data_IF_526929633886
#
_entry.id   IF_526929633886
#
_cell.length_a   1.000
_cell.length_b   1.000
_cell.length_c   1.000
_cell.angle_alpha   90.00
_cell.angle_beta   90.00
_cell.angle_gamma   90.00
#
_symmetry.space_group_name_H-M   'P 1'
#
loop_
_entity.id
_entity.type
_entity.pdbx_description
1 polymer ?
#
# COMPACT_ATOMS: atom_id res chain seq x y z
N UNK A 1 3.54 -3.96 -1.13
CA UNK A 1 3.15 -3.19 -2.38
C UNK A 1 3.47 -4.29 -3.23
N UNK A 2 2.25 -4.10 -4.41
CA UNK A 2 2.57 -4.85 -5.51
C UNK A 2 3.68 -5.29 -6.29
N UNK A 3 4.02 -6.68 -6.68
CA UNK A 3 4.62 -6.98 -7.35
C UNK A 3 4.16 -7.54 -9.01
N UNK A 4 3.15 -7.29 -9.14
CA UNK A 4 2.34 -7.74 -10.12
C UNK A 4 3.52 -7.06 -11.91
N UNK A 5 3.19 -7.85 -12.86
CA UNK A 5 4.04 -7.35 -14.06
C UNK A 5 3.17 -5.95 -14.42
N UNK A 6 2.34 -5.48 -14.59
CA UNK A 6 1.50 -4.58 -14.28
C UNK A 6 1.71 -3.46 -13.71
N UNK A 7 2.13 -3.68 -12.39
CA UNK A 7 2.51 -2.54 -11.27
C UNK A 7 3.78 -2.62 -11.75
N UNK A 8 4.75 -3.42 -11.88
CA UNK A 8 6.35 -2.99 -11.84
C UNK A 8 6.39 -1.59 -13.37
N UNK A 9 5.83 -2.23 -14.69
CA UNK A 9 5.60 -1.53 -15.73
C UNK A 9 5.39 0.09 -15.59
N UNK A 10 4.24 -0.27 -14.34
CA UNK A 10 3.49 1.49 -14.22
C UNK A 10 4.43 1.78 -12.95
N UNK A 11 5.66 1.49 -12.45
CA UNK A 11 6.42 2.01 -11.85
C UNK A 11 7.11 1.76 -10.37
N UNK A 12 6.32 0.82 -9.75
CA UNK A 12 6.29 0.16 -8.34
C UNK A 12 7.43 -0.34 -8.31
N UNK A 13 8.35 -0.36 -8.33
CA UNK A 13 9.77 -0.66 -8.28
C UNK A 13 10.63 0.84 -7.58
N UNK A 14 10.10 1.80 -8.60
CA UNK A 14 10.58 3.01 -7.86
C UNK A 14 9.99 3.72 -6.66
N UNK A 15 8.28 3.28 -6.66
CA UNK A 15 7.77 3.54 -5.67
C UNK A 15 7.87 2.96 -4.58
N UNK A 16 8.47 1.61 -4.60
CA UNK A 16 9.41 0.79 -3.73
C UNK A 16 10.76 1.70 -3.07
N UNK A 17 11.79 2.17 -3.87
CA UNK A 17 12.43 2.60 -3.41
C UNK A 17 12.40 4.10 -2.42
N UNK A 18 11.56 5.14 -3.16
CA UNK A 18 11.10 5.88 -2.40
C UNK A 18 10.03 5.97 -1.14
N UNK A 19 9.71 4.94 -0.81
CA UNK A 19 9.10 4.49 0.53
C UNK A 19 10.16 4.29 1.26
N UNK A 20 10.84 3.39 1.00
CA UNK A 20 11.72 2.82 1.61
C UNK A 20 12.98 4.28 2.25
N UNK A 21 13.36 5.03 0.83
CA UNK A 21 14.20 6.06 1.29
C UNK A 21 13.45 7.26 2.21
N UNK A 22 12.15 7.48 2.19
CA UNK A 22 11.33 8.07 2.79
C UNK A 22 11.19 7.88 4.54
N UNK A 23 10.85 6.69 4.30
CA UNK A 23 10.91 5.88 6.26
C UNK A 23 12.36 5.78 6.80
N UNK A 24 13.41 5.71 6.01
CA UNK A 24 14.79 5.81 6.17
C UNK A 24 14.77 6.69 6.68
N UNK A 25 14.65 8.49 6.13
CA UNK A 25 14.75 9.88 6.43
C UNK A 25 14.54 10.46 7.14
N UNK A 26 13.11 9.90 7.79
CA UNK A 26 12.18 10.54 8.45
C UNK A 26 12.18 9.58 9.97
N UNK A 27 13.29 8.60 10.44
CA UNK A 27 13.81 7.70 11.21
C UNK A 27 12.57 6.87 11.63
N UNK A 28 11.45 6.20 10.25
CA UNK A 28 10.40 5.45 10.76
C UNK A 28 10.82 3.84 10.55
N UNK A 29 11.81 3.76 10.50
CA UNK A 29 11.93 2.26 10.42
C UNK A 29 11.76 1.47 11.42
N UNK A 30 11.73 1.93 12.67
CA UNK A 30 11.16 1.00 13.54
C UNK A 30 9.69 1.08 13.71
N UNK A 31 9.05 1.54 13.30
CA UNK A 31 7.59 1.99 12.89
C UNK A 31 6.82 1.20 12.23
N UNK A 32 7.25 1.04 10.65
CA UNK A 32 6.79 0.44 9.62
C UNK A 32 7.83 -0.44 8.89
N UNK A 33 7.11 -2.11 8.83
CA UNK A 33 8.28 -2.60 7.64
C UNK A 33 7.70 -2.65 6.54
N UNK A 34 8.63 -2.34 5.30
CA UNK A 34 8.11 -2.40 4.26
C UNK A 34 8.70 -3.62 3.42
N UNK A 35 7.31 -4.34 2.90
CA UNK A 35 7.55 -5.39 1.70
C UNK A 35 6.89 -5.44 0.24
N UNK A 36 7.47 -6.32 -0.67
CA UNK A 36 7.19 -6.47 -1.56
C UNK A 36 6.01 -7.86 -1.37
N UNK A 37 4.70 -7.26 -1.79
CA UNK A 37 3.95 -8.76 -1.51
C UNK A 37 3.28 -9.14 -3.27
N UNK A 38 2.70 -10.53 -3.42
CA UNK A 38 2.43 -10.73 -4.76
C UNK A 38 1.76 -9.96 -5.51
N UNK A 39 0.83 -10.20 -6.49
CA UNK A 39 -0.42 -9.41 -7.39
C UNK A 39 -1.16 -9.43 -6.33
N UNK A 40 -2.24 -8.18 -6.57
CA UNK A 40 -3.19 -7.31 -5.62
C UNK A 40 -4.33 -7.71 -6.73
N UNK A 41 -4.69 -8.06 -7.97
CA UNK A 41 -5.63 -8.38 -8.58
C UNK A 41 -6.46 -6.86 -9.49
N UNK A 42 -5.82 -5.71 -8.51
CA UNK A 42 -6.05 -4.32 -9.23
C UNK A 42 -5.61 -3.83 -10.52
N UNK A 43 -4.57 -4.67 -11.47
CA UNK A 43 -4.21 -4.55 -12.12
C UNK A 43 -3.89 -3.29 -13.21
N UNK A 44 -5.41 -2.68 -13.75
CA UNK A 44 -5.91 -1.01 -14.16
C UNK A 44 -5.33 -0.39 -12.88
N UNK A 45 -5.54 -0.20 -12.03
CA UNK A 45 -5.20 0.63 -11.46
C UNK A 45 -4.07 0.71 -10.68
N UNK A 46 -2.73 0.05 -11.30
CA UNK A 46 -1.69 0.17 -10.88
C UNK A 46 -0.60 1.21 -10.90
N UNK A 47 0.27 1.41 -10.20
CA UNK A 47 0.87 0.68 -8.70
C UNK A 47 0.30 0.81 -7.38
N UNK A 48 0.09 -0.58 -7.00
CA UNK A 48 -0.64 -1.13 -5.91
C UNK A 48 -0.38 -0.82 -4.90
N UNK A 49 -0.30 0.21 -3.48
CA UNK A 49 -0.15 -0.05 -2.09
C UNK A 49 -0.63 -0.09 -1.02
N UNK A 50 -0.73 -1.23 -0.17
CA UNK A 50 -1.52 -1.49 0.97
C UNK A 50 -0.56 -1.00 2.19
N UNK A 51 -1.95 0.07 3.02
CA UNK A 51 -0.76 0.20 4.25
C UNK A 51 -2.07 -0.69 5.48
N UNK A 52 -0.94 -1.25 6.45
CA UNK A 52 -1.43 -2.36 7.36
C UNK A 52 -1.24 -1.46 9.24
N UNK A 53 -2.33 -1.38 9.43
CA UNK A 53 -1.93 -1.14 11.40
C UNK A 53 -1.48 -2.21 11.73
N UNK A 54 -0.43 -2.70 12.90
CA UNK A 54 0.30 -3.43 13.55
C UNK A 54 -0.66 -3.23 14.63
N UNK A 55 -1.56 -4.07 15.04
CA UNK A 55 -2.28 -3.95 16.15
C UNK A 55 -2.01 -4.85 17.22
N UNK A 56 -0.77 -5.39 16.98
CA UNK A 56 -0.28 -6.07 18.16
C UNK A 56 -0.93 -7.59 18.64
N UNK A 57 -2.23 -8.36 17.73
CA UNK A 57 -3.45 -8.90 18.00
C UNK A 57 -2.87 -10.43 18.08
N UNK A 58 -2.89 -11.31 18.86
CA UNK A 58 -1.73 -12.56 18.41
C UNK A 58 -2.43 -13.23 17.09
N UNK A 59 -1.76 -13.13 16.32
CA UNK A 59 -1.81 -13.94 15.11
C UNK A 59 -2.62 -15.23 15.55
N UNK A 60 -3.49 -15.73 14.36
CA UNK A 60 -3.71 -16.85 14.57
C UNK A 60 -3.75 -17.54 13.06
N UNK A 61 -2.87 -18.85 13.21
CA UNK A 61 -1.97 -19.29 11.83
C UNK A 61 -3.44 -19.88 10.87
N UNK A 62 -4.78 -19.87 11.10
CA UNK A 62 -5.77 -20.56 10.40
C UNK A 62 -6.20 -19.13 9.43
N UNK A 63 -6.09 -18.02 10.18
CA UNK A 63 -6.66 -16.66 9.75
C UNK A 63 -6.40 -16.50 8.04
N UNK A 64 -8.03 -16.14 7.77
CA UNK A 64 -7.69 -15.33 6.01
C UNK A 64 -6.32 -14.90 5.51
N UNK A 65 -6.09 -13.99 7.02
CA UNK A 65 -5.31 -12.77 6.52
C UNK A 65 -3.62 -13.61 5.94
N UNK A 66 -3.72 -14.61 6.47
CA UNK A 66 -2.47 -15.24 6.42
C UNK A 66 -2.36 -15.98 4.29
N UNK A 67 -3.90 -15.96 4.05
CA UNK A 67 -3.36 -16.64 2.63
C UNK A 67 -4.16 -15.25 2.03
N UNK A 68 -4.59 -14.11 2.32
CA UNK A 68 -4.94 -13.20 1.64
C UNK A 68 -3.87 -11.64 1.49
N UNK A 69 -4.03 -11.86 -0.08
CA UNK A 69 -2.70 -10.49 0.29
C UNK A 69 -3.08 -8.93 0.45
N UNK A 70 -4.94 -8.49 0.54
CA UNK A 70 -5.38 -7.54 0.46
C UNK A 70 -6.75 -7.94 1.31
N UNK A 71 -7.27 -6.81 1.96
CA UNK A 71 -9.00 -6.99 2.20
C UNK A 71 -8.58 -6.83 3.92
N UNK A 72 -7.79 -6.65 4.44
CA UNK A 72 -7.50 -6.98 5.99
C UNK A 72 -8.25 -5.62 6.33
N UNK A 73 -8.96 -6.60 7.89
CA UNK A 73 -10.04 -5.50 8.88
C UNK A 73 -8.77 -4.07 8.60
N UNK A 74 -9.40 -2.66 8.13
CA UNK A 74 -8.90 -1.53 8.55
C UNK A 74 -7.31 -1.09 7.81
N UNK A 75 -7.82 -2.13 6.94
CA UNK A 75 -6.53 -1.74 6.23
C UNK A 75 -6.75 -0.66 4.71
N UNK A 76 -5.81 0.21 4.56
CA UNK A 76 -5.71 1.24 3.68
C UNK A 76 -5.31 0.98 2.46
N UNK A 77 -6.33 0.97 1.20
CA UNK A 77 -5.27 0.51 -0.01
C UNK A 77 -5.24 1.59 -1.03
N UNK A 78 -3.75 2.08 -1.57
CA UNK A 78 -3.88 3.37 -2.32
C UNK A 78 -3.50 3.28 -3.67
N UNK A 79 -4.05 3.65 -4.61
CA UNK A 79 -3.87 2.79 -6.20
C UNK A 79 -3.44 4.44 -7.03
N UNK A 80 -2.75 3.91 -8.34
CA UNK A 80 -2.30 4.71 -8.94
C UNK A 80 -1.29 5.17 -8.45
N UNK A 81 -0.24 4.84 -7.89
CA UNK A 81 0.79 5.65 -6.99
C UNK A 81 1.91 5.78 -7.53
N UNK A 82 2.63 6.92 -7.25
CA UNK A 82 4.03 7.70 -7.72
C UNK A 82 4.58 7.69 -6.35
N UNK A 83 6.22 8.13 -7.07
CA UNK A 83 7.10 8.63 -6.10
C UNK A 83 6.54 9.58 -4.93
N UNK A 84 6.05 10.73 -5.83
CA UNK A 84 5.53 12.10 -4.99
C UNK A 84 4.42 11.31 -4.10
N UNK A 85 3.49 10.63 -4.58
CA UNK A 85 2.23 10.17 -3.57
C UNK A 85 2.53 9.44 -2.46
N UNK A 86 3.60 8.76 -2.80
CA UNK A 86 4.20 7.95 -1.88
C UNK A 86 5.35 8.35 -0.50
N UNK A 87 5.63 9.68 -0.82
CA UNK A 87 6.19 10.68 0.21
C UNK A 87 5.20 11.17 0.85
N UNK A 88 3.99 11.77 0.40
CA UNK A 88 2.71 12.25 0.98
C UNK A 88 2.19 10.75 2.00
N UNK A 89 2.25 9.65 1.80
CA UNK A 89 1.69 8.62 2.42
C UNK A 89 2.45 8.16 3.74
N UNK A 90 4.02 8.29 3.12
CA UNK A 90 4.72 8.66 4.34
C UNK A 90 4.93 9.62 5.41
N UNK A 91 4.57 10.59 4.97
CA UNK A 91 4.73 11.51 6.04
C UNK A 91 3.66 12.10 6.42
N UNK A 92 2.17 11.28 6.11
CA UNK A 92 1.09 11.96 6.74
C UNK A 92 0.44 10.79 7.11
N UNK A 93 0.35 9.42 6.34
CA UNK A 93 -0.24 8.26 6.97
C UNK A 93 0.71 7.56 7.78
N UNK A 94 1.95 7.38 7.64
CA UNK A 94 2.88 6.45 8.86
C UNK A 94 3.24 7.38 9.88
N UNK A 95 4.06 8.36 9.37
CA UNK A 95 4.16 9.43 10.38
C UNK A 95 3.25 10.10 11.40
N UNK A 96 1.99 10.53 11.17
CA UNK A 96 1.35 10.83 11.43
C UNK A 96 -0.25 10.17 12.00
N UNK A 97 -0.39 8.87 11.64
CA UNK A 97 -1.62 8.08 11.78
C UNK A 97 -2.78 8.62 11.05
N UNK A 98 -2.78 9.20 9.72
CA UNK A 98 -3.50 10.54 8.77
C UNK A 98 -3.67 9.75 7.30
N UNK A 99 -4.52 8.79 7.20
CA UNK A 99 -4.16 8.59 6.01
C UNK A 99 -5.07 9.54 4.79
N UNK A 100 -4.33 9.16 3.94
CA UNK A 100 -4.30 9.89 2.63
C UNK A 100 -5.59 9.84 1.58
N UNK A 101 -6.66 10.60 1.62
CA UNK A 101 -8.06 9.98 1.55
C UNK A 101 -8.06 9.90 0.05
N UNK A 102 -7.55 11.33 -0.95
CA UNK A 102 -7.58 11.43 -1.99
C UNK A 102 -7.04 10.44 -2.70
N UNK A 103 -6.64 9.91 -2.20
CA UNK A 103 -5.10 8.78 -2.62
C UNK A 103 -5.67 7.32 -2.94
N UNK A 104 -6.48 7.26 -2.22
CA UNK A 104 -7.61 5.76 -2.10
C UNK A 104 -7.81 5.05 -3.54
N UNK A 105 -7.53 3.64 -3.65
CA UNK A 105 -7.95 3.34 -4.70
C UNK A 105 -9.49 3.06 -4.23
N UNK A 106 -10.53 2.91 -5.18
CA UNK A 106 -12.21 2.81 -5.37
C UNK A 106 -11.75 1.14 -6.09
N UNK A 107 -11.68 0.22 -5.95
CA UNK A 107 -12.07 -0.85 -7.34
C UNK A 107 -13.71 -1.14 -7.52
N UNK A 108 -14.44 -0.74 -6.54
CA UNK A 108 -16.08 -0.77 -6.81
C UNK A 108 -16.22 0.44 -7.17
N UNK A 109 -15.75 1.44 -7.63
CA UNK A 109 -16.51 2.55 -8.31
C UNK A 109 -16.43 1.82 -9.67
N UNK A 110 -17.67 1.89 -9.90
CA UNK A 110 -17.89 1.60 -12.09
C UNK A 110 -17.21 2.66 -12.46
N UNK A 111 -15.86 2.96 -12.88
CA UNK A 111 -15.30 3.92 -14.41
C UNK A 111 -16.15 3.64 -15.60
N UNK A 112 -17.27 2.76 -15.32
CA UNK A 112 -18.25 3.03 -16.55
C UNK A 112 -19.01 3.93 -16.88
N UNK A 113 -18.01 5.50 -16.32
CA UNK A 113 -18.61 6.62 -17.35
C UNK A 113 -19.10 6.13 -18.70
N UNK A 114 -20.81 6.11 -19.26
CA UNK A 114 -21.11 6.09 -21.05
C UNK A 114 -20.69 7.23 -21.53
#
# INVERSE_FOLDING_TARGET
MCKGSSCKAGGADAVYAEARDALSGQGLVPRCELYRGGCYGFCHMGPNVVVREDTGRKRDPLSPEDYQLMGWPGEVYYSAMTTEKMRRVVAEHIAKDAPVKELFGQPDSDDGEE
#
